data_IF_187704890040
#
_entry.id   IF_187704890040
#
_cell.length_a   1.000
_cell.length_b   1.000
_cell.length_c   1.000
_cell.angle_alpha   90.00
_cell.angle_beta   90.00
_cell.angle_gamma   90.00
#
_symmetry.space_group_name_H-M   'P 1'
#
loop_
_entity.id
_entity.type
_entity.pdbx_description
1 polymer ?
#
# COMPACT_ATOMS: atom_id res chain seq x y z
N UNK A 1 2.79 28.40 -13.28
CA UNK A 1 1.50 28.70 -13.77
C UNK A 1 1.72 26.95 -13.85
N UNK A 2 0.44 26.00 -13.42
CA UNK A 2 0.62 24.48 -13.29
C UNK A 2 -0.74 24.13 -14.37
N UNK A 3 -0.23 24.04 -15.66
CA UNK A 3 -0.69 23.58 -16.88
C UNK A 3 -1.09 22.08 -16.84
N UNK A 4 -2.35 22.19 -18.31
CA UNK A 4 -2.92 21.01 -18.20
C UNK A 4 -1.82 19.77 -18.46
N UNK A 5 -0.91 19.95 -19.41
CA UNK A 5 0.35 18.94 -19.28
C UNK A 5 0.92 18.61 -18.21
N UNK A 6 1.31 19.37 -17.32
CA UNK A 6 1.95 19.51 -16.21
C UNK A 6 0.82 18.49 -15.34
N UNK A 7 -0.38 18.81 -15.60
CA UNK A 7 -1.44 17.66 -14.30
C UNK A 7 -1.51 16.70 -14.83
N UNK A 8 -1.74 16.19 -16.09
CA UNK A 8 -1.54 15.16 -16.75
C UNK A 8 -0.19 13.98 -16.33
N UNK A 9 0.96 14.46 -16.46
CA UNK A 9 2.17 13.95 -15.84
C UNK A 9 2.00 13.73 -14.18
N UNK A 10 1.48 14.70 -13.68
CA UNK A 10 1.47 14.36 -12.41
C UNK A 10 -0.01 13.36 -12.02
N UNK A 11 -0.61 13.54 -12.60
CA UNK A 11 -1.63 12.13 -12.72
C UNK A 11 -1.32 10.83 -12.91
N UNK A 12 -0.33 10.46 -14.06
CA UNK A 12 0.03 9.37 -14.15
C UNK A 12 1.05 9.25 -13.56
N UNK A 13 1.92 10.14 -13.00
CA UNK A 13 2.92 9.62 -11.85
C UNK A 13 1.88 9.64 -10.68
N UNK A 14 0.92 9.63 -9.81
CA UNK A 14 0.50 9.26 -9.09
C UNK A 14 -0.14 8.08 -9.28
N UNK A 15 -0.65 7.85 -10.19
CA UNK A 15 -1.35 6.61 -10.99
C UNK A 15 -0.30 5.25 -11.17
N UNK A 16 0.91 5.52 -11.38
CA UNK A 16 2.36 4.56 -11.04
C UNK A 16 2.35 4.50 -9.73
N UNK A 17 3.23 5.39 -9.05
CA UNK A 17 2.69 5.46 -7.79
C UNK A 17 2.29 4.50 -7.29
N UNK A 18 0.76 4.54 -7.04
CA UNK A 18 -0.34 3.25 -6.64
C UNK A 18 -0.23 2.03 -6.90
N UNK A 19 0.13 1.79 -8.28
CA UNK A 19 -0.22 1.04 -8.89
C UNK A 19 1.68 -0.15 -8.59
N UNK A 20 1.94 0.83 -8.31
CA UNK A 20 3.86 0.36 -7.83
C UNK A 20 4.10 -0.11 -6.55
N UNK A 21 2.96 0.55 -5.70
CA UNK A 21 2.61 0.02 -4.13
C UNK A 21 3.08 -1.30 -4.09
N UNK A 22 1.57 -1.89 -4.91
CA UNK A 22 1.07 -3.10 -4.79
C UNK A 22 1.47 -4.15 -5.96
N UNK A 23 1.85 -3.99 -6.73
CA UNK A 23 2.75 -4.90 -7.76
C UNK A 23 4.08 -4.99 -7.30
N UNK A 24 4.79 -3.63 -6.57
CA UNK A 24 6.32 -4.62 -5.84
C UNK A 24 6.25 -5.31 -4.89
N UNK A 25 4.80 -5.12 -3.97
CA UNK A 25 4.67 -6.02 -3.13
C UNK A 25 4.39 -7.36 -3.82
N UNK A 26 4.11 -7.79 -4.67
CA UNK A 26 3.79 -8.79 -5.27
C UNK A 26 4.79 -10.08 -5.93
N UNK A 27 5.20 -8.68 -6.45
CA UNK A 27 6.77 -9.54 -6.78
C UNK A 27 8.15 -9.27 -5.99
N UNK A 28 7.76 -9.16 -5.13
CA UNK A 28 8.40 -8.80 -3.78
C UNK A 28 9.79 -7.78 -3.94
N UNK A 29 9.80 -7.12 -4.90
CA UNK A 29 10.79 -5.63 -4.73
C UNK A 29 10.72 -4.64 -3.62
N UNK A 30 10.73 -4.98 -1.57
CA UNK A 30 10.18 -4.13 -1.12
C UNK A 30 11.45 -3.25 -1.17
N UNK A 31 12.63 -3.21 -1.46
CA UNK A 31 13.59 -2.19 -1.87
C UNK A 31 13.26 -1.14 -2.74
N UNK A 32 12.46 -1.63 -4.04
CA UNK A 32 11.27 -0.28 -4.63
C UNK A 32 10.21 0.37 -4.15
N UNK A 33 9.93 -0.52 -3.23
CA UNK A 33 8.34 0.36 -2.48
C UNK A 33 9.22 1.65 -1.60
N UNK A 34 10.60 0.98 -0.87
CA UNK A 34 11.11 1.90 0.23
C UNK A 34 11.89 3.35 -0.79
N UNK A 35 12.50 3.43 -2.27
CA UNK A 35 12.61 4.46 -2.84
C UNK A 35 11.82 5.18 -4.07
N UNK A 36 11.22 4.39 -4.45
CA UNK A 36 9.78 4.75 -5.39
C UNK A 36 8.77 5.19 -4.92
N UNK A 37 7.97 4.52 -3.95
CA UNK A 37 6.78 4.32 -3.56
C UNK A 37 6.38 5.31 -2.33
N UNK A 38 7.01 5.19 -0.90
CA UNK A 38 6.80 5.74 0.44
C UNK A 38 7.56 6.73 0.56
N UNK A 39 6.72 7.80 1.59
CA UNK A 39 7.27 8.84 1.60
C UNK A 39 8.55 8.39 3.20
N UNK A 40 9.45 9.57 2.99
CA UNK A 40 9.95 9.62 4.38
C UNK A 40 9.34 8.89 5.65
N UNK A 41 8.29 9.82 5.89
CA UNK A 41 7.71 9.60 6.99
C UNK A 41 6.43 9.05 6.02
N UNK A 42 5.61 7.64 6.33
CA UNK A 42 4.22 7.28 5.98
C UNK A 42 3.41 6.91 7.70
N UNK A 43 1.67 7.59 7.69
CA UNK A 43 0.74 7.04 8.68
C UNK A 43 -0.05 5.80 7.97
N UNK A 44 0.21 4.89 9.09
CA UNK A 44 -0.11 3.39 8.06
C UNK A 44 -1.92 3.10 9.30
N UNK A 45 -2.78 2.89 8.68
CA UNK A 45 -4.34 2.13 9.14
C UNK A 45 -4.26 0.95 8.63
N UNK A 46 -4.14 -0.17 9.03
CA UNK A 46 -4.69 -1.56 9.09
C UNK A 46 -5.49 -1.88 9.90
N UNK A 47 -6.27 -1.49 10.80
CA UNK A 47 -7.06 -1.46 12.16
C UNK A 47 -8.25 -2.48 11.30
N UNK A 48 -8.79 -2.07 10.04
CA UNK A 48 -9.98 -2.97 9.73
C UNK A 48 -9.71 -4.58 9.12
N UNK A 49 -8.22 -4.63 9.01
CA UNK A 49 -7.77 -5.78 8.90
C UNK A 49 -7.22 -6.94 10.11
N UNK A 50 -6.17 -5.75 10.65
CA UNK A 50 -5.32 -6.24 11.68
C UNK A 50 -5.86 -6.31 13.11
N UNK A 51 -6.09 -5.40 13.01
CA UNK A 51 -6.86 -4.69 14.58
C UNK A 51 -5.84 -3.30 15.07
N UNK A 52 -5.71 -3.60 16.05
CA UNK A 52 -5.02 -2.53 16.97
C UNK A 52 -5.42 -1.20 16.74
N UNK A 53 -4.23 0.39 16.86
CA UNK A 53 -4.11 0.90 16.25
C UNK A 53 -3.78 2.01 14.94
N UNK A 54 -3.52 2.98 14.45
CA UNK A 54 -2.84 3.34 13.34
C UNK A 54 -1.80 3.91 13.84
N UNK A 55 -0.81 4.56 12.99
CA UNK A 55 0.91 4.18 13.16
C UNK A 55 1.75 5.01 12.35
N UNK A 56 2.54 5.54 12.64
CA UNK A 56 3.65 6.60 11.82
C UNK A 56 4.60 6.31 11.83
N UNK A 57 5.82 5.23 10.93
CA UNK A 57 6.73 5.05 10.61
C UNK A 57 7.35 5.75 9.30
N UNK A 58 9.05 5.73 9.33
CA UNK A 58 9.44 5.58 8.18
C UNK A 58 8.80 4.82 7.02
N UNK A 59 9.13 4.94 5.92
CA UNK A 59 8.85 4.65 4.47
C UNK A 59 9.83 3.66 4.15
N UNK A 60 11.09 3.41 4.59
CA UNK A 60 12.12 2.17 4.81
C UNK A 60 11.24 1.47 5.88
N UNK A 61 11.77 1.26 6.89
CA UNK A 61 10.81 0.91 8.14
C UNK A 61 9.56 -0.22 7.26
N UNK A 62 8.71 0.56 7.06
CA UNK A 62 7.28 0.15 6.23
C UNK A 62 7.26 -1.07 5.43
N UNK A 63 8.28 -0.83 4.52
CA UNK A 63 8.94 -1.80 3.04
C UNK A 63 9.73 -2.99 3.70
N UNK A 64 10.22 -2.85 5.12
CA UNK A 64 11.09 -3.86 5.84
C UNK A 64 9.74 -4.69 6.76
N UNK A 65 8.89 -4.35 6.85
CA UNK A 65 7.97 -4.73 7.81
C UNK A 65 6.96 -5.89 6.88
N UNK A 66 6.87 -5.26 5.35
CA UNK A 66 6.23 -6.03 4.54
C UNK A 66 7.14 -7.08 3.68
N UNK A 67 8.23 -6.65 3.69
CA UNK A 67 9.76 -7.89 3.17
C UNK A 67 9.22 -8.99 4.43
N UNK A 68 9.34 -8.75 5.82
CA UNK A 68 9.50 -9.62 6.84
C UNK A 68 8.07 -10.36 6.57
N UNK A 69 6.91 -9.83 6.60
CA UNK A 69 5.70 -10.57 6.23
C UNK A 69 5.69 -11.38 4.99
N UNK A 70 6.33 -11.05 3.56
CA UNK A 70 6.13 -12.02 2.79
C UNK A 70 6.88 -12.96 2.80
N UNK A 71 7.91 -13.04 4.03
CA UNK A 71 8.75 -14.19 3.74
C UNK A 71 7.62 -15.27 3.57
N UNK A 72 6.67 -15.37 4.50
CA UNK A 72 5.70 -16.66 4.57
C UNK A 72 4.55 -16.71 3.50
N UNK A 73 4.89 -16.13 2.83
CA UNK A 73 3.85 -16.05 1.58
C UNK A 73 4.34 -17.24 0.48
N UNK A 74 3.74 -18.47 0.20
CA UNK A 74 3.82 -19.20 -0.92
C UNK A 74 3.43 -18.50 -2.19
N UNK A 75 2.55 -17.11 -2.02
CA UNK A 75 2.10 -16.48 -3.03
C UNK A 75 1.04 -15.09 -2.68
N UNK A 76 1.50 -13.94 -3.29
CA UNK A 76 0.20 -13.23 -3.08
C UNK A 76 -0.09 -12.41 -3.85
N UNK A 77 -1.19 -11.83 -4.00
CA UNK A 77 -1.65 -10.93 -5.37
C UNK A 77 -2.25 -9.98 -5.58
N UNK A 78 -2.57 -8.95 -5.36
CA UNK A 78 -3.43 -7.69 -5.44
C UNK A 78 -3.88 -7.49 -6.77
N UNK A 79 -5.25 -7.49 -6.98
CA UNK A 79 -6.13 -6.88 -8.19
C UNK A 79 -6.40 -5.49 -7.83
N UNK A 80 -5.85 -4.45 -8.15
CA UNK A 80 -5.96 -2.78 -8.09
C UNK A 80 -6.98 -2.13 -9.38
N UNK A 81 -7.97 -2.04 -9.07
CA UNK A 81 -8.65 -0.97 -10.15
C UNK A 81 -8.25 -0.05 -10.41
N UNK A 82 -8.62 0.89 -11.32
CA UNK A 82 -8.24 2.20 -12.15
C UNK A 82 -8.41 3.17 -10.50
N UNK A 83 -7.21 4.01 -9.82
CA UNK A 83 -7.59 4.47 -8.73
C UNK A 83 -8.49 6.11 -9.20
N UNK A 84 -9.29 6.58 -8.63
CA UNK A 84 -9.15 7.56 -8.38
C UNK A 84 -8.84 8.74 -7.65
N UNK A 85 -8.22 9.90 -8.92
CA UNK A 85 -7.65 10.47 -8.01
C UNK A 85 -7.49 11.90 -8.44
N UNK A 86 -7.35 12.31 -6.59
CA UNK A 86 -7.65 14.29 -6.59
C UNK A 86 -6.57 14.84 -6.51
N UNK A 87 -6.31 15.78 -7.29
CA UNK A 87 -5.31 16.48 -7.52
C UNK A 87 -5.39 18.20 -7.58
N UNK A 88 -6.70 18.21 -7.93
CA UNK A 88 -7.15 19.73 -7.93
C UNK A 88 -7.31 19.78 -9.65
N UNK A 89 -7.07 20.78 -10.00
CA UNK A 89 -8.10 20.96 -11.42
C UNK A 89 -6.16 22.07 -11.94
N UNK A 90 -5.99 21.95 -13.23
CA UNK A 90 -4.88 22.43 -14.35
C UNK A 90 -5.45 24.02 -14.29
N UNK A 91 -4.44 24.70 -14.52
CA UNK A 91 -4.23 26.42 -14.18
C UNK A 91 -4.21 27.24 -12.82
N UNK A 92 -3.88 26.39 -11.72
CA UNK A 92 -3.83 26.81 -11.11
C UNK A 92 -2.54 27.79 -10.80
N UNK A 93 -1.92 28.59 -10.11
CA UNK A 93 -0.80 29.21 -9.85
C UNK A 93 0.84 28.70 -9.42
N UNK A 94 0.43 27.73 -8.89
CA UNK A 94 1.50 26.89 -8.11
C UNK A 94 1.03 25.02 -8.23
N UNK A 95 1.95 23.87 -8.67
CA UNK A 95 1.88 22.79 -8.69
C UNK A 95 1.54 22.06 -7.30
N UNK A 96 0.19 21.31 -7.49
CA UNK A 96 -0.05 20.87 -6.31
C UNK A 96 1.21 20.47 -5.35
N UNK A 97 1.18 20.12 -4.09
CA UNK A 97 1.84 19.52 -3.39
C UNK A 97 1.93 18.57 -2.36
N UNK A 98 0.52 17.83 -2.43
CA UNK A 98 -0.49 17.14 -1.86
C UNK A 98 -1.34 16.72 -3.03
N UNK A 99 -1.87 14.90 -2.84
CA UNK A 99 -2.93 14.39 -3.96
C UNK A 99 -3.54 13.28 -2.69
N UNK A 100 -5.03 13.08 -3.15
CA UNK A 100 -5.85 11.99 -2.67
C UNK A 100 -5.95 11.12 -3.66
N UNK A 101 -5.92 9.47 -2.63
CA UNK A 101 -6.52 8.88 -3.78
C UNK A 101 -7.60 7.72 -3.64
N UNK A 102 -8.38 6.93 -3.90
CA UNK A 102 -9.59 6.26 -3.15
C UNK A 102 -8.82 4.78 -4.56
N UNK A 103 -8.63 3.71 -4.04
CA UNK A 103 -8.85 2.87 -5.25
C UNK A 103 -9.18 1.58 -4.32
N UNK A 104 -10.28 0.73 -5.24
CA UNK A 104 -10.46 -0.51 -4.73
C UNK A 104 -9.74 -1.74 -5.22
N UNK A 105 -9.48 -2.29 -4.34
CA UNK A 105 -8.65 -3.58 -4.13
C UNK A 105 -9.09 -5.14 -3.64
N UNK A 106 -8.25 -5.80 -4.63
CA UNK A 106 -8.62 -7.11 -4.02
C UNK A 106 -7.15 -7.86 -3.68
N UNK A 107 -7.14 -8.76 -2.39
CA UNK A 107 -5.66 -9.41 -2.16
C UNK A 107 -6.18 -11.15 -1.93
N UNK A 108 -5.52 -11.91 -2.68
CA UNK A 108 -5.65 -13.15 -2.73
C UNK A 108 -4.01 -13.37 -2.07
N UNK A 109 -3.63 -14.45 -0.66
CA UNK A 109 -2.87 -14.74 0.13
C UNK A 109 -2.67 -16.39 0.22
N UNK A 110 -1.52 -16.78 -0.18
CA UNK A 110 -1.55 -18.31 -0.38
C UNK A 110 -0.40 -18.59 1.00
N UNK A 111 -0.72 -19.55 1.35
CA UNK A 111 0.18 -20.19 2.38
C UNK A 111 -0.20 -21.39 2.23
N UNK A 112 0.30 -22.45 1.76
CA UNK A 112 0.37 -24.07 1.73
C UNK A 112 0.63 -24.32 2.84
N UNK A 113 1.44 -24.30 3.37
CA UNK A 113 1.50 -24.87 5.25
C UNK A 113 0.52 -23.84 6.09
N UNK A 114 -0.54 -23.19 5.64
CA UNK A 114 -1.49 -22.84 7.03
C UNK A 114 -2.72 -23.87 7.25
N UNK A 115 -2.73 -23.99 8.63
CA UNK A 115 -3.69 -25.22 9.35
C UNK A 115 -5.06 -24.44 8.75
N UNK A 116 -6.23 -24.89 8.58
CA UNK A 116 -7.21 -24.29 8.07
C UNK A 116 -7.69 -24.25 6.39
N UNK A 117 -6.42 -24.52 5.76
CA UNK A 117 -6.59 -24.48 4.13
C UNK A 117 -5.85 -23.06 3.62
N UNK A 118 -5.09 -23.55 2.58
CA UNK A 118 -4.26 -22.15 1.99
C UNK A 118 -4.26 -20.75 1.85
N UNK A 119 -5.58 -20.70 1.64
CA UNK A 119 -5.93 -19.41 0.78
C UNK A 119 -6.89 -18.76 1.77
N UNK A 120 -6.50 -16.69 1.68
CA UNK A 120 -7.16 -15.94 2.13
C UNK A 120 -7.66 -14.99 1.02
N UNK A 121 -8.54 -14.24 0.90
CA UNK A 121 -9.22 -13.57 0.07
C UNK A 121 -9.61 -11.98 0.79
N UNK A 122 -9.13 -10.54 0.40
CA UNK A 122 -9.69 -9.98 1.13
C UNK A 122 -9.92 -8.70 0.25
N UNK A 123 -11.23 -8.32 -0.25
CA UNK A 123 -11.63 -7.31 -0.81
C UNK A 123 -12.07 -5.95 0.03
N UNK A 124 -11.40 -4.91 -0.43
CA UNK A 124 -11.44 -3.89 0.05
C UNK A 124 -10.97 -2.60 -0.77
N UNK A 125 -11.03 -1.73 -0.16
CA UNK A 125 -10.11 -0.20 -1.21
C UNK A 125 -8.87 0.56 -0.06
N UNK A 126 -8.27 1.13 -0.74
CA UNK A 126 -7.16 1.83 -0.22
C UNK A 126 -7.44 3.55 -0.17
N UNK A 127 -7.60 3.93 0.91
CA UNK A 127 -7.45 5.60 1.11
C UNK A 127 -6.18 5.92 1.66
N UNK A 128 -5.91 6.75 0.76
CA UNK A 128 -4.43 7.38 0.11
C UNK A 128 -4.48 8.71 0.09
N UNK A 129 -3.06 9.26 0.89
CA UNK A 129 -2.33 10.68 0.74
C UNK A 129 -1.07 10.38 0.21
N UNK A 130 -0.75 11.52 -0.99
CA UNK A 130 0.90 11.64 -1.50
C UNK A 130 0.83 13.14 -1.27
N UNK A 131 2.80 13.02 -0.92
CA UNK A 131 3.22 14.52 -0.92
C UNK A 131 4.40 14.13 -1.76
N UNK A 132 4.11 15.83 -2.95
CA UNK A 132 5.32 15.97 -3.48
C UNK A 132 6.64 16.13 -3.19
N UNK A 133 7.59 15.28 -3.54
CA UNK A 133 8.87 15.42 -3.11
C UNK A 133 9.60 15.99 -3.98
N UNK A 134 10.86 16.88 -3.58
CA UNK A 134 12.05 17.53 -4.40
C UNK A 134 13.05 17.23 -5.56
N UNK A 135 12.74 15.82 -5.66
CA UNK A 135 13.09 15.01 -6.37
C UNK A 135 13.25 15.20 -7.71
N UNK A 136 14.54 15.72 -8.54
CA UNK A 136 14.25 16.42 -9.87
C UNK A 136 14.70 14.85 -10.91
N UNK A 137 14.04 14.92 -12.03
CA UNK A 137 14.57 13.88 -13.15
C UNK A 137 14.07 12.52 -13.01
N UNK A 138 12.67 12.13 -11.71
CA UNK A 138 12.05 11.56 -11.28
C UNK A 138 10.92 11.79 -10.76
N UNK A 139 9.80 10.50 -10.53
CA UNK A 139 8.50 10.60 -10.42
C UNK A 139 8.47 11.58 -8.85
N UNK A 140 8.15 12.51 -8.90
CA UNK A 140 7.91 13.64 -7.79
C UNK A 140 6.91 13.12 -6.45
N UNK A 141 5.95 11.85 -6.84
CA UNK A 141 5.31 11.25 -5.94
C UNK A 141 5.40 10.41 -4.57
N UNK A 142 4.87 10.92 -3.37
CA UNK A 142 5.04 9.80 -2.78
C UNK A 142 4.61 9.23 -1.39
N UNK A 143 3.66 8.15 -1.36
CA UNK A 143 2.21 7.96 -0.45
C UNK A 143 3.05 8.51 1.24
N UNK A 144 2.28 9.11 1.46
CA UNK A 144 2.25 9.88 3.05
C UNK A 144 1.48 9.07 3.59
N UNK A 145 0.00 8.84 3.28
CA UNK A 145 -0.86 8.04 4.05
C UNK A 145 -1.14 6.69 3.70
N UNK A 146 -1.36 5.49 4.35
CA UNK A 146 -2.07 4.11 3.81
C UNK A 146 -2.88 3.96 4.61
N UNK A 147 -4.17 3.79 4.11
CA UNK A 147 -5.33 3.38 5.08
C UNK A 147 -6.22 2.00 4.10
N UNK A 148 -5.40 0.85 4.88
CA UNK A 148 -6.64 0.15 4.21
C UNK A 148 -7.99 -0.27 4.51
N UNK A 149 -9.02 -0.27 3.98
CA UNK A 149 -10.50 -0.31 3.91
C UNK A 149 -10.93 -1.81 3.86
N UNK A 150 -11.30 -2.69 4.66
CA UNK A 150 -11.77 -3.98 4.72
C UNK A 150 -13.34 -3.72 4.34
N UNK A 151 -13.85 -4.36 3.28
CA UNK A 151 -15.22 -4.61 2.79
C UNK A 151 -15.72 -5.76 3.06
N UNK A 152 -14.98 -6.89 3.15
CA UNK A 152 -15.20 -8.31 2.74
C UNK A 152 -13.89 -9.17 3.20
N UNK A 153 -14.01 -10.13 3.52
CA UNK A 153 -13.17 -11.67 3.96
C UNK A 153 -13.70 -12.74 3.22
N UNK A 154 -13.18 -13.68 2.72
CA UNK A 154 -13.08 -14.84 2.69
C UNK A 154 -12.28 -16.01 2.70
N UNK A 155 -12.09 -16.87 3.53
CA UNK A 155 -10.84 -18.30 3.55
C UNK A 155 -10.26 -17.98 4.86
N UNK A 156 -9.39 -18.57 4.69
CA UNK A 156 -8.58 -18.90 6.53
C UNK A 156 -7.70 -17.91 6.56
N UNK A 157 -8.42 -16.91 7.75
CA UNK A 157 -7.60 -15.83 8.52
C UNK A 157 -6.17 -16.54 9.07
N UNK A 158 -6.04 -18.06 9.37
CA UNK A 158 -4.40 -18.09 9.90
C UNK A 158 -3.38 -17.95 9.19
N UNK A 159 -3.99 -18.05 7.38
CA UNK A 159 -2.56 -18.10 6.09
C UNK A 159 -2.04 -16.08 7.30
N UNK A 160 -2.49 -15.26 7.60
CA UNK A 160 -1.84 -13.83 8.39
C UNK A 160 -1.29 -13.87 9.10
N UNK A 161 -1.83 -15.48 10.03
CA UNK A 161 -1.04 -15.59 11.46
C UNK A 161 0.31 -16.71 11.62
N UNK A 162 1.22 -16.40 12.24
CA UNK A 162 2.56 -17.12 12.24
C UNK A 162 2.17 -17.99 13.15
N UNK A 163 2.37 -18.96 13.27
CA UNK A 163 2.06 -20.54 13.81
C UNK A 163 2.99 -20.50 15.12
N UNK A 164 3.59 -19.72 15.10
CA UNK A 164 4.74 -19.99 16.63
C UNK A 164 3.77 -18.43 17.45
N UNK A 165 2.92 -17.45 17.14
CA UNK A 165 1.92 -16.43 17.91
C UNK A 165 1.57 -17.45 18.76
N UNK A 166 1.33 -18.40 18.85
CA UNK A 166 0.78 -19.69 19.47
C UNK A 166 1.18 -20.47 20.58
N UNK A 167 2.31 -19.86 21.14
CA UNK A 167 3.17 -20.37 22.52
C UNK A 167 2.28 -19.57 23.59
N UNK A 168 1.43 -20.26 24.06
CA UNK A 168 0.95 -20.18 25.61
C UNK A 168 1.92 -19.81 26.67
N UNK A 169 1.97 -19.08 27.12
CA UNK A 169 3.50 -18.56 28.62
C UNK A 169 2.75 -20.14 29.27
N UNK A 170 4.10 -20.46 29.44
CA UNK A 170 3.91 -21.50 30.00
C UNK A 170 3.88 -21.75 31.96
N UNK A 171 2.51 -22.12 32.38
CA UNK A 171 2.47 -22.26 33.93
C UNK A 171 3.17 -22.18 34.58
#
# INVERSE_FOLDING_TARGET
MYDATQWLVDRANIHDVVIAMLLYADIKQTEKIASDVFAEQISVDYTSILGGEPYTISGGEQAAMWKAMQVDFDALQHTTLSPLIDLGQPNAAEPPSTASVLVNTGVTLVRDAAEGGPILQIGGRYELELTRTSLEGCNPWRISKMKAVNIWMNGNKNVMIKQDDFETPKA
#
